data_IF_528927554681
#
_entry.id   IF_528927554681
#
_cell.length_a   1.000
_cell.length_b   1.000
_cell.length_c   1.000
_cell.angle_alpha   90.00
_cell.angle_beta   90.00
_cell.angle_gamma   90.00
#
_symmetry.space_group_name_H-M   'P 1'
#
loop_
_entity.id
_entity.type
_entity.pdbx_description
1 polymer ?
#
# COMPACT_ATOMS: atom_id res chain seq x y z
N UNK A 1 -5.05 24.51 13.35
CA UNK A 1 -6.24 23.55 12.49
C UNK A 1 -5.39 23.14 11.64
N UNK A 2 -5.39 21.28 11.18
CA UNK A 2 -5.03 20.84 10.11
C UNK A 2 -5.46 21.54 9.08
N UNK A 3 -4.20 21.28 7.96
CA UNK A 3 -4.55 21.93 6.09
C UNK A 3 -4.42 20.40 5.44
N UNK A 4 -5.01 20.66 4.46
CA UNK A 4 -5.33 19.08 3.55
C UNK A 4 -3.75 19.56 2.81
N UNK A 5 -3.02 18.30 2.89
CA UNK A 5 -1.97 18.31 1.97
C UNK A 5 -1.96 18.16 0.39
N UNK A 6 -3.64 18.35 0.08
CA UNK A 6 -3.28 18.21 -1.76
C UNK A 6 -3.46 19.83 -2.38
N UNK A 7 -4.20 20.71 -1.34
CA UNK A 7 -4.92 21.94 -1.53
C UNK A 7 -4.97 23.07 -0.35
N UNK A 8 -4.04 22.33 0.36
CA UNK A 8 -3.79 23.45 1.50
C UNK A 8 -4.94 24.06 2.38
N UNK A 9 -6.16 23.48 2.03
CA UNK A 9 -7.22 24.01 2.55
C UNK A 9 -7.91 23.18 4.36
N UNK A 10 -8.24 24.38 5.13
CA UNK A 10 -8.30 24.02 6.27
C UNK A 10 -9.34 22.55 6.36
N UNK A 11 -9.06 22.04 7.07
CA UNK A 11 -9.56 20.65 7.51
C UNK A 11 -10.56 20.73 8.85
N UNK A 12 -11.68 20.12 8.24
CA UNK A 12 -12.78 19.90 9.77
C UNK A 12 -12.16 19.05 10.61
N UNK A 13 -12.67 18.49 12.15
CA UNK A 13 -12.49 17.76 13.01
C UNK A 13 -12.07 15.92 11.98
N UNK A 14 -11.47 15.30 12.79
CA UNK A 14 -11.42 14.10 12.42
C UNK A 14 -12.79 13.06 12.09
N UNK A 15 -12.82 12.60 10.64
CA UNK A 15 -13.94 11.89 10.51
C UNK A 15 -13.61 10.27 10.76
N UNK A 16 -12.44 9.60 11.23
CA UNK A 16 -12.24 8.84 11.93
C UNK A 16 -11.13 8.89 13.38
N UNK A 17 -11.56 8.60 14.23
CA UNK A 17 -10.34 7.94 15.68
C UNK A 17 -10.48 6.90 15.87
N UNK A 18 -9.17 5.79 15.72
CA UNK A 18 -9.01 4.97 16.18
C UNK A 18 -9.81 4.45 17.72
N UNK A 19 -10.63 3.21 18.31
CA UNK A 19 -11.37 3.65 19.49
C UNK A 19 -10.30 3.43 20.82
N UNK A 20 -9.19 2.34 20.53
CA UNK A 20 -8.54 2.59 21.00
C UNK A 20 -6.89 2.63 20.90
N UNK A 21 -5.85 3.58 21.87
CA UNK A 21 -4.78 3.80 21.59
C UNK A 21 -3.77 3.21 20.98
N UNK A 22 -3.81 2.30 20.42
CA UNK A 22 -3.13 1.42 19.32
C UNK A 22 -3.19 1.41 17.89
N UNK A 23 -1.87 1.63 17.46
CA UNK A 23 -2.12 1.60 15.65
C UNK A 23 -1.26 0.58 15.37
N UNK A 24 -1.77 0.17 14.21
CA UNK A 24 -1.21 -0.45 13.14
C UNK A 24 -0.06 0.08 11.98
N UNK A 25 1.34 -0.37 11.29
CA UNK A 25 1.81 0.30 10.35
C UNK A 25 2.04 -0.65 9.33
N UNK A 26 2.04 -0.04 7.97
CA UNK A 26 1.83 -0.74 6.55
C UNK A 26 2.94 -2.49 6.92
N UNK A 27 3.75 -2.32 7.70
CA UNK A 27 5.05 -3.20 8.14
C UNK A 27 4.61 -4.09 8.92
N UNK A 28 3.61 -4.15 9.83
CA UNK A 28 2.81 -4.54 10.64
C UNK A 28 2.63 -4.59 12.26
N UNK A 29 4.09 -3.37 12.50
CA UNK A 29 4.58 -3.18 13.90
C UNK A 29 3.11 -2.15 14.50
N UNK A 30 3.38 -2.55 15.83
CA UNK A 30 2.04 -1.87 17.02
C UNK A 30 2.89 -1.03 17.58
N UNK A 31 2.28 0.31 17.14
CA UNK A 31 2.37 2.11 17.82
C UNK A 31 1.58 2.01 18.79
N UNK A 32 2.04 2.38 19.62
CA UNK A 32 0.83 3.40 21.16
C UNK A 32 0.16 4.79 20.08
N UNK A 33 -0.91 5.07 20.13
CA UNK A 33 -1.38 6.32 20.22
C UNK A 33 -2.87 5.78 18.76
N UNK A 34 -3.78 6.85 18.55
CA UNK A 34 -4.79 6.58 18.04
C UNK A 34 -4.11 7.00 16.43
N UNK A 35 -4.82 6.42 15.54
CA UNK A 35 -4.94 6.78 14.31
C UNK A 35 -6.06 7.74 14.23
N UNK A 36 -5.66 8.55 13.61
CA UNK A 36 -6.76 10.17 13.07
C UNK A 36 -6.89 10.14 11.57
N UNK A 37 -7.73 9.72 10.95
CA UNK A 37 -8.14 10.68 9.54
C UNK A 37 -9.23 11.62 9.63
N UNK A 38 -8.48 12.60 8.17
CA UNK A 38 -9.49 13.61 8.32
C UNK A 38 -9.70 13.92 6.66
N UNK A 39 -10.96 14.43 6.69
CA UNK A 39 -11.69 14.30 5.14
C UNK A 39 -11.55 15.71 4.89
N UNK A 40 -10.67 16.45 3.06
CA UNK A 40 -11.46 17.47 2.61
C UNK A 40 -12.35 17.52 1.81
N UNK A 41 -13.26 18.33 2.01
CA UNK A 41 -14.47 18.07 1.29
C UNK A 41 -14.13 19.36 0.12
N UNK A 42 -12.95 19.68 -0.45
CA UNK A 42 -12.49 20.46 -1.36
C UNK A 42 -11.90 19.80 -2.52
N UNK A 43 -11.50 19.04 -2.24
CA UNK A 43 -10.26 17.96 -3.08
C UNK A 43 -10.98 16.50 -2.89
N UNK A 44 -11.72 16.33 -2.30
CA UNK A 44 -12.08 14.89 -1.78
C UNK A 44 -10.78 14.01 -0.88
N UNK A 45 -9.76 14.50 -0.75
CA UNK A 45 -8.51 14.14 0.00
C UNK A 45 -8.63 13.46 1.27
N UNK A 46 -8.17 12.40 1.80
CA UNK A 46 -8.65 12.19 2.91
C UNK A 46 -6.62 11.43 3.45
N UNK A 47 -6.49 12.01 4.84
CA UNK A 47 -5.28 12.43 5.14
C UNK A 47 -5.20 11.61 6.85
N UNK A 48 -4.07 11.09 6.90
CA UNK A 48 -4.08 10.78 8.34
C UNK A 48 -2.93 11.81 8.86
N UNK A 49 -2.93 11.68 10.21
CA UNK A 49 -1.46 12.91 10.83
C UNK A 49 -0.44 11.99 10.95
N UNK A 50 0.51 12.58 10.04
CA UNK A 50 2.25 11.88 10.27
C UNK A 50 2.69 11.39 11.38
N UNK A 51 3.27 10.14 11.35
CA UNK A 51 3.75 9.83 12.12
C UNK A 51 4.92 10.44 13.01
N UNK A 52 5.21 10.67 14.05
CA UNK A 52 6.53 11.55 14.74
C UNK A 52 7.64 10.76 13.96
N UNK A 53 8.15 12.42 13.91
CA UNK A 53 9.97 11.47 12.77
C UNK A 53 9.78 11.01 11.78
N UNK A 54 8.63 10.87 10.87
CA UNK A 54 8.34 10.46 9.96
C UNK A 54 9.48 9.95 8.64
N UNK A 55 10.09 11.41 8.56
CA UNK A 55 11.67 11.20 8.14
C UNK A 55 12.55 9.89 8.41
N UNK A 56 12.78 10.17 9.86
CA UNK A 56 13.71 9.28 10.35
C UNK A 56 13.35 7.48 9.88
N UNK A 57 11.97 7.84 10.32
CA UNK A 57 11.36 6.67 10.37
C UNK A 57 11.44 5.92 8.59
N UNK A 58 10.87 6.29 7.92
CA UNK A 58 11.89 5.96 6.36
C UNK A 58 12.84 5.63 5.94
N UNK A 59 14.08 6.50 6.71
CA UNK A 59 15.14 6.43 6.48
C UNK A 59 16.08 5.06 7.00
N UNK A 60 15.48 4.95 8.70
CA UNK A 60 16.35 3.91 9.36
C UNK A 60 15.38 2.60 9.14
N UNK A 61 14.00 2.88 9.70
CA UNK A 61 13.02 1.67 10.50
C UNK A 61 12.30 1.22 9.07
N UNK A 62 12.04 1.82 8.16
CA UNK A 62 11.01 1.31 7.21
C UNK A 62 11.58 0.37 6.40
N UNK A 63 11.47 -0.82 6.17
CA UNK A 63 12.14 -1.81 5.78
C UNK A 63 11.04 -3.18 5.39
N UNK A 64 11.19 -2.83 3.75
CA UNK A 64 9.91 -3.92 3.04
C UNK A 64 10.62 -4.70 2.05
N UNK A 65 10.18 -5.87 2.01
CA UNK A 65 10.65 -7.26 1.16
C UNK A 65 12.35 -7.45 1.57
N UNK A 66 12.72 -6.99 2.51
CA UNK A 66 14.53 -7.08 2.27
C UNK A 66 15.29 -8.72 3.12
N UNK A 67 14.31 -9.76 3.10
CA UNK A 67 14.56 -11.17 3.46
C UNK A 67 15.50 -11.76 3.09
N UNK A 68 14.82 -11.68 1.34
CA UNK A 68 15.99 -11.91 0.09
C UNK A 68 15.66 -11.10 -1.07
N UNK A 69 16.72 -11.18 -2.05
CA UNK A 69 16.30 -10.57 -3.54
C UNK A 69 15.27 -10.83 -4.21
N UNK A 70 14.70 -12.17 -3.83
CA UNK A 70 13.55 -12.95 -4.61
C UNK A 70 12.34 -12.76 -3.12
N UNK A 71 12.47 -12.23 -2.73
CA UNK A 71 10.95 -12.25 -1.69
C UNK A 71 9.98 -11.02 -2.21
N UNK A 72 9.07 -11.44 -2.20
CA UNK A 72 7.93 -10.79 -3.33
C UNK A 72 6.44 -10.84 -2.38
N UNK A 73 5.69 -10.29 -2.62
CA UNK A 73 4.05 -10.23 -1.98
C UNK A 73 3.29 -11.56 -3.36
N UNK A 74 2.89 -12.04 -2.68
CA UNK A 74 1.46 -12.73 -3.41
C UNK A 74 0.42 -12.00 -3.59
N UNK A 75 0.30 -11.90 -5.42
CA UNK A 75 -0.94 -10.78 -5.68
C UNK A 75 -2.32 -11.96 -5.92
N UNK A 76 -2.42 -13.15 -6.30
CA UNK A 76 -3.17 -13.93 -6.60
C UNK A 76 -2.36 -15.18 -7.10
N UNK A 77 -3.47 -16.10 -6.52
CA UNK A 77 -3.18 -17.41 -7.08
C UNK A 77 -4.35 -17.87 -7.89
N UNK A 78 -3.93 -18.44 -8.98
CA UNK A 78 -4.77 -18.94 -10.30
C UNK A 78 -4.67 -20.23 -10.94
N UNK A 79 -5.92 -21.32 -10.14
CA UNK A 79 -5.08 -22.11 -10.66
C UNK A 79 -4.01 -22.67 -9.24
N UNK A 80 -3.38 -23.50 -9.84
CA UNK A 80 -1.96 -23.54 -9.09
C UNK A 80 -0.59 -22.90 -9.45
N UNK A 81 -0.69 -21.94 -10.43
CA UNK A 81 0.12 -20.58 -10.58
C UNK A 81 -0.07 -19.61 -9.18
N UNK A 82 0.96 -19.06 -8.71
CA UNK A 82 1.45 -17.89 -7.90
C UNK A 82 1.54 -17.18 -8.66
N UNK A 83 1.04 -15.73 -8.92
CA UNK A 83 1.41 -14.52 -9.46
C UNK A 83 1.85 -13.73 -8.54
N UNK A 84 3.05 -13.03 -8.54
CA UNK A 84 3.60 -12.17 -7.93
C UNK A 84 3.30 -10.80 -8.22
N UNK A 85 3.62 -10.17 -6.79
CA UNK A 85 3.04 -8.68 -7.19
C UNK A 85 4.06 -7.50 -8.25
N UNK A 86 5.36 -7.83 -8.06
CA UNK A 86 6.39 -7.37 -9.05
C UNK A 86 5.82 -7.65 -10.80
N UNK A 87 5.63 -9.38 -10.77
CA UNK A 87 4.90 -9.39 -12.23
C UNK A 87 4.11 -8.77 -13.12
N UNK A 88 2.51 -8.52 -11.88
CA UNK A 88 2.04 -8.14 -11.93
C UNK A 88 1.85 -6.49 -12.53
N UNK A 89 2.83 -5.55 -11.49
CA UNK A 89 3.14 -4.77 -11.78
C UNK A 89 3.77 -4.21 -13.03
N UNK A 90 4.41 -4.70 -13.78
CA UNK A 90 5.30 -4.95 -14.70
C UNK A 90 4.73 -4.89 -16.05
N UNK A 91 3.75 -6.21 -15.97
CA UNK A 91 2.65 -6.30 -17.05
C UNK A 91 1.26 -4.98 -17.43
N UNK A 92 1.41 -4.74 -15.83
CA UNK A 92 0.10 -3.35 -15.71
C UNK A 92 0.95 -2.03 -16.45
N UNK A 93 2.05 -2.09 -15.77
CA UNK A 93 2.87 -0.92 -16.95
C UNK A 93 3.43 -0.84 -18.31
N UNK A 94 3.81 -1.87 -18.79
CA UNK A 94 3.81 -2.26 -20.27
C UNK A 94 1.95 -2.26 -21.22
N UNK A 95 1.35 -2.44 -20.45
CA UNK A 95 0.19 -2.69 -21.02
C UNK A 95 -0.97 -0.93 -21.13
N UNK A 96 -0.17 -0.20 -20.14
CA UNK A 96 -0.59 0.97 -19.67
C UNK A 96 0.01 2.27 -20.78
N UNK A 97 1.48 1.66 -20.57
CA UNK A 97 2.59 2.84 -21.14
C UNK A 97 3.01 1.75 -21.98
N UNK A 98 3.50 3.30 -22.94
CA UNK A 98 4.23 2.73 -24.17
C UNK A 98 5.55 3.46 -23.91
N UNK A 99 6.54 2.04 -23.29
CA UNK A 99 7.39 2.51 -22.95
C UNK A 99 8.68 2.49 -24.08
N UNK A 100 9.14 4.05 -24.46
CA UNK A 100 10.31 4.06 -25.65
C UNK A 100 10.91 3.24 -25.46
N UNK A 101 11.85 2.77 -27.19
CA UNK A 101 12.82 2.25 -27.20
C UNK A 101 14.31 3.04 -26.27
N UNK A 102 15.34 2.07 -25.93
CA UNK A 102 16.38 3.11 -24.85
C UNK A 102 15.94 4.19 -23.97
N UNK A 103 14.28 4.28 -23.66
CA UNK A 103 14.02 4.71 -22.18
C UNK A 103 14.32 5.25 -21.36
N UNK A 104 14.81 6.29 -20.74
CA UNK A 104 15.64 6.13 -19.32
C UNK A 104 14.78 5.87 -18.20
N UNK A 105 13.94 5.43 -17.44
CA UNK A 105 12.70 4.77 -16.45
C UNK A 105 13.62 5.05 -15.13
N UNK A 106 12.95 6.36 -14.56
CA UNK A 106 13.38 6.23 -12.78
C UNK A 106 12.36 5.84 -12.06
N UNK A 107 12.80 4.93 -11.14
CA UNK A 107 11.82 4.19 -10.27
C UNK A 107 12.00 5.59 -8.90
N UNK A 108 11.28 6.10 -8.51
CA UNK A 108 10.80 6.97 -7.52
C UNK A 108 10.30 6.85 -6.17
N UNK A 109 11.01 6.23 -5.36
CA UNK A 109 10.77 5.81 -3.86
C UNK A 109 10.97 4.33 -4.41
N UNK A 110 11.58 3.98 -4.75
CA UNK A 110 11.92 2.67 -5.43
C UNK A 110 11.86 0.93 -4.32
N UNK A 111 12.25 1.66 -2.67
CA UNK A 111 12.67 0.74 -2.57
C UNK A 111 14.20 -0.22 -2.59
N UNK A 112 13.11 -1.42 -2.77
CA UNK A 112 14.57 -2.38 -3.53
C UNK A 112 14.55 -2.67 -5.17
N UNK A 113 13.65 -1.51 -5.95
CA UNK A 113 13.42 -1.57 -7.11
C UNK A 113 13.09 -2.86 -8.24
N UNK A 114 12.72 -3.74 -7.23
CA UNK A 114 11.96 -5.34 -7.76
C UNK A 114 11.11 -5.16 -9.15
N UNK A 115 10.35 -4.39 -9.48
CA UNK A 115 9.62 -3.90 -10.63
C UNK A 115 10.72 -3.13 -11.65
N UNK A 116 11.21 -2.26 -11.24
CA UNK A 116 12.34 -1.61 -12.30
C UNK A 116 12.95 -2.77 -12.43
N UNK A 117 13.78 -3.99 -11.71
CA UNK A 117 14.68 -5.05 -12.33
C UNK A 117 13.93 -5.81 -13.22
N UNK A 118 12.49 -6.26 -12.61
CA UNK A 118 12.27 -7.13 -13.81
C UNK A 118 11.54 -6.85 -15.18
N UNK A 119 11.13 -5.58 -14.88
CA UNK A 119 11.25 -4.31 -16.30
C UNK A 119 12.21 -4.97 -16.60
N UNK A 120 13.52 -4.02 -16.73
CA UNK A 120 14.55 -4.50 -17.63
C UNK A 120 14.97 -5.81 -17.70
N UNK A 121 14.64 -7.00 -17.02
CA UNK A 121 14.64 -8.41 -17.78
C UNK A 121 13.95 -8.90 -18.84
N UNK A 122 12.70 -8.18 -18.80
CA UNK A 122 11.48 -8.22 -20.16
C UNK A 122 11.80 -6.69 -21.29
N UNK A 123 12.20 -5.77 -20.77
CA UNK A 123 12.89 -4.80 -22.20
C UNK A 123 14.71 -4.54 -21.17
N UNK A 124 15.71 -5.07 -22.46
CA UNK A 124 16.70 -5.13 -22.07
C UNK A 124 17.61 -4.06 -22.52
N UNK A 125 16.67 -2.78 -23.75
CA UNK A 125 17.07 -2.07 -23.97
C UNK A 125 16.66 -0.77 -22.92
N UNK A 126 15.85 -0.64 -21.82
CA UNK A 126 15.54 0.25 -21.27
C UNK A 126 17.13 0.64 -19.94
N UNK A 127 17.10 1.95 -19.95
CA UNK A 127 18.01 2.38 -18.92
C UNK A 127 17.69 3.05 -17.76
N UNK A 128 18.19 1.76 -16.95
CA UNK A 128 17.41 2.11 -15.32
C UNK A 128 18.28 2.91 -14.48
N UNK A 129 17.23 3.76 -13.89
CA UNK A 129 17.46 4.93 -12.45
C UNK A 129 16.73 4.53 -11.32
N UNK A 130 17.28 4.95 -10.14
CA UNK A 130 16.57 4.53 -9.35
C UNK A 130 17.17 5.53 -7.59
N UNK A 131 15.52 6.12 -7.49
CA UNK A 131 15.76 6.76 -5.97
C UNK A 131 15.20 6.24 -5.10
N UNK A 132 15.58 6.23 -3.51
CA UNK A 132 14.75 6.48 -2.24
C UNK A 132 15.42 7.49 -1.25
N UNK A 133 14.60 7.74 -0.22
CA UNK A 133 15.10 7.85 0.66
C UNK A 133 16.09 8.09 1.39
N UNK A 134 16.06 6.58 1.41
CA UNK A 134 17.17 5.77 2.50
C UNK A 134 18.37 5.30 1.82
N UNK A 135 19.14 4.57 2.58
CA UNK A 135 20.35 3.94 1.53
C UNK A 135 20.31 2.50 1.81
N UNK A 136 19.23 1.94 2.68
CA UNK A 136 19.34 0.96 3.52
C UNK A 136 18.57 -0.58 2.24
N UNK A 137 18.65 0.41 0.67
CA UNK A 137 18.43 -0.80 -0.30
C UNK A 137 18.96 -0.87 -1.41
N UNK A 138 20.61 0.16 -1.16
CA UNK A 138 22.09 0.18 -2.00
C UNK A 138 22.42 -1.62 -2.59
N UNK A 139 22.84 -2.29 -1.78
CA UNK A 139 23.20 -3.26 -2.42
C UNK A 139 22.17 -4.15 -2.89
N UNK A 140 20.93 -4.09 -3.31
CA UNK A 140 20.12 -4.46 -3.83
C UNK A 140 20.09 -3.47 -5.36
N UNK A 141 20.65 -2.34 -5.62
CA UNK A 141 20.76 -1.96 -7.02
C UNK A 141 21.90 -2.03 -7.42
N UNK A 142 22.44 -1.91 -6.70
CA UNK A 142 24.07 -2.29 -7.47
C UNK A 142 24.51 -3.57 -8.18
N UNK A 143 23.55 -4.48 -8.17
CA UNK A 143 23.43 -5.33 -9.07
C UNK A 143 22.97 -5.43 -10.64
N UNK A 144 22.16 -4.12 -10.45
CA UNK A 144 21.39 -4.37 -12.22
C UNK A 144 21.41 -2.87 -12.51
N UNK A 145 22.16 -1.98 -11.93
CA UNK A 145 21.59 -0.40 -11.82
C UNK A 145 22.78 0.44 -11.49
N UNK A 146 23.88 1.43 -12.78
CA UNK A 146 24.81 1.76 -12.67
C UNK A 146 24.83 2.93 -11.67
N UNK A 147 26.16 3.17 -11.05
CA UNK A 147 26.09 3.88 -10.01
C UNK A 147 25.77 5.56 -9.97
N UNK A 148 26.12 5.66 -11.26
CA UNK A 148 25.63 7.37 -11.35
C UNK A 148 24.18 7.19 -11.64
N UNK A 149 23.67 6.50 -12.28
CA UNK A 149 21.98 5.95 -12.22
C UNK A 149 21.36 5.82 -10.70
N UNK A 150 21.53 6.01 -9.41
CA UNK A 150 21.57 5.54 -8.15
C UNK A 150 21.71 7.06 -7.67
N UNK A 151 20.33 7.32 -7.14
CA UNK A 151 20.45 8.65 -5.92
C UNK A 151 19.56 7.99 -4.72
N UNK A 152 19.91 8.55 -3.39
CA UNK A 152 19.42 8.64 -2.35
C UNK A 152 19.38 10.00 -1.75
N UNK A 153 18.44 10.53 -0.48
CA UNK A 153 17.81 11.59 0.14
C UNK A 153 17.46 12.76 -1.11
N UNK A 154 18.02 12.56 -2.27
CA UNK A 154 17.96 13.78 -3.29
C UNK A 154 17.72 13.46 -4.91
N UNK A 155 16.87 13.68 -5.23
CA UNK A 155 17.18 13.25 -6.96
C UNK A 155 18.76 14.09 -7.18
N UNK A 156 19.56 13.64 -7.95
CA UNK A 156 20.84 14.22 -8.94
C UNK A 156 20.14 15.57 -9.40
N UNK A 157 21.21 16.72 -9.29
CA UNK A 157 20.88 18.05 -10.06
C UNK A 157 20.59 17.93 -11.53
N UNK A 158 21.59 17.13 -12.40
CA UNK A 158 21.70 16.50 -13.28
C UNK A 158 20.59 16.04 -13.93
N UNK A 159 19.80 15.03 -13.25
CA UNK A 159 18.27 14.64 -13.78
C UNK A 159 17.23 15.44 -13.82
N UNK A 160 17.10 16.36 -14.09
CA UNK A 160 16.20 17.54 -14.43
C UNK A 160 15.89 17.47 -15.87
N UNK A 161 14.41 16.89 -16.27
CA UNK A 161 14.08 16.85 -17.58
C UNK A 161 14.80 16.19 -18.15
N UNK A 162 15.12 14.88 -17.52
CA UNK A 162 15.72 13.92 -18.28
C UNK A 162 14.62 12.44 -18.61
N UNK A 163 14.26 12.02 -18.04
CA UNK A 163 13.23 11.13 -18.35
C UNK A 163 12.44 10.51 -18.66
N UNK A 164 12.23 9.74 -19.58
CA UNK A 164 10.76 9.18 -20.52
C UNK A 164 10.23 8.97 -19.71
N UNK A 165 10.07 7.75 -18.61
CA UNK A 165 9.18 7.32 -18.27
C UNK A 165 9.72 7.47 -16.36
N UNK A 166 9.31 8.40 -15.70
CA UNK A 166 8.80 8.09 -13.80
C UNK A 166 7.69 7.21 -13.41
N UNK A 167 8.36 6.12 -12.50
CA UNK A 167 7.35 4.72 -11.64
C UNK A 167 7.42 5.23 -10.46
N UNK A 168 6.45 5.05 -10.30
CA UNK A 168 6.11 5.04 -8.10
C UNK A 168 5.50 4.19 -7.88
N UNK A 169 5.90 3.15 -7.00
CA UNK A 169 4.76 2.11 -6.52
C UNK A 169 4.68 2.01 -4.96
N UNK A 170 3.71 2.58 -4.89
CA UNK A 170 3.17 2.40 -3.29
C UNK A 170 3.93 3.12 -2.43
N UNK A 171 4.03 4.48 -2.76
CA UNK A 171 5.52 5.17 -1.98
C UNK A 171 4.89 6.95 -1.54
N UNK A 172 3.80 7.37 -2.93
CA UNK A 172 2.96 8.53 -2.31
C UNK A 172 1.85 8.57 -1.17
N UNK A 173 1.44 7.37 -0.89
CA UNK A 173 0.50 7.52 0.75
C UNK A 173 1.81 7.38 1.80
N UNK A 174 2.90 7.81 1.36
CA UNK A 174 3.71 7.55 2.47
C UNK A 174 4.43 8.97 3.23
N UNK A 175 3.97 9.78 2.00
CA UNK A 175 4.95 11.54 2.40
C UNK A 175 4.09 12.26 2.95
N UNK A 176 5.08 13.47 3.62
CA UNK A 176 4.22 14.01 4.13
C UNK A 176 3.44 15.20 3.66
N UNK A 177 4.66 15.60 2.47
CA UNK A 177 4.30 16.76 1.43
C UNK A 177 4.16 15.82 -0.07
N UNK A 178 3.00 15.34 -0.30
CA UNK A 178 2.54 14.69 -1.93
C UNK A 178 2.85 15.91 -2.60
N UNK A 179 2.55 16.69 -2.96
CA UNK A 179 2.32 18.19 -3.68
C UNK A 179 3.98 18.10 -3.90
N UNK A 180 4.75 18.68 -2.79
CA UNK A 180 6.28 18.68 -3.32
C UNK A 180 7.02 17.75 -4.43
N UNK A 181 6.63 16.24 -3.21
CA UNK A 181 7.37 14.66 -3.83
C UNK A 181 7.12 14.82 -5.23
N UNK A 182 5.10 15.14 -5.68
CA UNK A 182 5.11 14.94 -7.10
C UNK A 182 5.65 15.96 -8.16
N UNK A 183 5.74 17.24 -7.58
CA UNK A 183 6.12 18.06 -8.04
C UNK A 183 8.18 17.93 -8.72
N UNK A 184 8.50 17.34 -7.39
CA UNK A 184 10.03 16.84 -7.15
C UNK A 184 10.39 16.15 -8.49
N UNK A 185 9.20 14.76 -9.12
CA UNK A 185 9.65 13.72 -9.87
C UNK A 185 8.91 14.21 -11.25
N UNK A 186 7.66 14.91 -11.15
CA UNK A 186 7.29 16.11 -12.71
C UNK A 186 8.36 16.91 -13.41
N UNK A 187 9.28 17.69 -12.38
CA UNK A 187 10.11 18.29 -13.06
C UNK A 187 11.74 17.34 -13.30
N UNK A 188 11.42 15.83 -12.91
CA UNK A 188 12.37 15.24 -13.89
C UNK A 188 12.44 14.74 -14.95
N UNK A 189 11.01 14.46 -15.33
CA UNK A 189 10.25 14.10 -16.23
C UNK A 189 10.85 15.20 -18.00
N UNK A 190 11.27 14.40 -18.97
CA UNK A 190 11.50 14.96 -20.03
C UNK A 190 10.23 16.28 -20.20
N UNK A 191 10.11 17.10 -21.48
CA UNK A 191 8.96 17.45 -21.91
C UNK A 191 7.83 16.22 -22.70
N UNK A 192 6.45 15.95 -22.24
CA UNK A 192 5.86 14.81 -23.10
C UNK A 192 6.30 13.19 -22.37
N UNK A 193 6.94 13.75 -20.84
CA UNK A 193 7.51 12.28 -20.13
C UNK A 193 5.86 12.23 -19.27
N UNK A 194 5.81 10.85 -19.15
CA UNK A 194 4.81 10.19 -18.12
C UNK A 194 5.63 9.84 -17.42
N UNK A 195 4.24 10.26 -16.58
CA UNK A 195 4.81 9.64 -14.55
C UNK A 195 3.91 8.26 -14.86
N UNK A 196 4.26 7.38 -14.04
CA UNK A 196 3.20 6.34 -13.52
C UNK A 196 3.16 6.10 -12.39
N UNK A 197 2.27 5.80 -11.57
CA UNK A 197 1.67 5.63 -10.42
C UNK A 197 1.10 4.56 -9.82
N UNK A 198 1.54 3.88 -8.53
CA UNK A 198 0.41 3.31 -7.95
C UNK A 198 0.23 3.54 -6.47
N UNK A 199 -1.06 3.82 -6.32
CA UNK A 199 -1.40 3.75 -4.93
C UNK A 199 -2.53 3.29 -4.14
N UNK A 200 -2.62 3.00 -3.24
CA UNK A 200 -3.66 2.24 -2.54
C UNK A 200 -5.03 3.26 -3.13
N UNK A 201 -5.94 2.61 -2.99
CA UNK A 201 -7.49 2.78 -3.52
C UNK A 201 -8.45 3.03 -2.34
N UNK A 202 -8.96 3.77 -1.39
CA UNK A 202 -9.21 3.78 0.07
C UNK A 202 -10.53 3.13 0.02
N UNK A 203 -11.20 3.28 -1.24
CA UNK A 203 -12.81 2.64 -1.10
C UNK A 203 -12.50 1.01 -1.66
N UNK A 204 -11.46 0.50 -2.59
CA UNK A 204 -11.36 -1.14 -2.82
C UNK A 204 -10.15 -1.36 -2.15
N UNK A 205 -9.53 -0.99 -0.86
CA UNK A 205 -8.21 -1.36 0.13
C UNK A 205 -9.04 -0.48 1.49
N UNK A 206 -10.46 -1.12 2.05
CA UNK A 206 -10.53 -0.52 3.06
C UNK A 206 -9.75 -0.54 4.13
N UNK A 207 -8.68 -1.29 4.46
CA UNK A 207 -7.98 -1.01 5.72
C UNK A 207 -7.00 0.65 5.48
N UNK A 208 -6.81 0.59 3.78
CA UNK A 208 -6.01 2.20 3.80
C UNK A 208 -6.58 3.32 4.94
N UNK A 209 -7.63 3.33 5.26
CA UNK A 209 -7.95 3.82 6.60
C UNK A 209 -7.27 4.35 7.65
N UNK A 210 -6.75 2.97 7.75
CA UNK A 210 -6.70 2.97 9.51
C UNK A 210 -4.96 2.04 9.68
N UNK A 211 -4.40 3.01 8.64
CA UNK A 211 -2.84 2.06 8.41
C UNK A 211 -2.44 3.21 9.10
N UNK A 212 -1.17 3.48 9.99
CA UNK A 212 -0.60 4.58 10.97
C UNK A 212 -0.18 5.47 9.89
N UNK A 213 0.88 4.51 9.05
CA UNK A 213 1.75 5.33 8.58
C UNK A 213 1.54 5.56 6.97
N UNK A 214 0.39 5.30 6.49
CA UNK A 214 -0.32 5.94 5.19
C UNK A 214 -0.66 7.31 5.74
N UNK A 215 0.13 8.33 5.01
CA UNK A 215 -0.22 10.18 5.48
C UNK A 215 -1.37 10.32 4.15
N UNK A 216 -1.61 9.81 3.70
CA UNK A 216 -2.73 9.79 2.18
C UNK A 216 -3.04 8.96 1.56
N UNK A 217 -4.47 9.14 1.81
CA UNK A 217 -5.51 8.14 1.56
C UNK A 217 -6.32 8.72 0.02
N UNK A 218 -5.85 8.04 -1.50
CA UNK A 218 -6.16 8.72 -2.22
C UNK A 218 -7.05 8.39 -3.14
N UNK A 219 -8.46 9.22 -3.29
CA UNK A 219 -9.45 8.93 -4.03
C UNK A 219 -8.93 9.59 -5.45
N UNK A 220 -10.13 9.49 -6.73
CA UNK A 220 -9.98 9.75 -8.11
C UNK A 220 -9.96 11.29 -7.83
N UNK A 221 -10.61 12.08 -7.68
CA UNK A 221 -10.63 13.62 -7.35
C UNK A 221 -9.18 13.85 -6.67
N UNK A 222 -8.96 13.71 -5.62
CA UNK A 222 -7.63 13.96 -5.27
C UNK A 222 -6.51 13.80 -5.93
N UNK A 223 -6.02 12.77 -6.63
CA UNK A 223 -5.22 12.56 -7.53
C UNK A 223 -5.10 13.14 -8.66
N UNK A 224 -6.25 13.70 -9.32
CA UNK A 224 -6.39 14.24 -10.86
C UNK A 224 -6.14 15.97 -9.80
N UNK A 225 -6.40 16.35 -8.44
CA UNK A 225 -5.96 18.15 -7.89
C UNK A 225 -4.03 17.72 -8.04
N UNK A 226 -4.19 16.26 -7.52
CA UNK A 226 -2.37 16.28 -7.00
C UNK A 226 -1.70 16.29 -7.92
N UNK A 227 -1.81 15.28 -9.28
CA UNK A 227 -1.70 15.73 -10.77
C UNK A 227 -0.97 17.25 -11.21
N UNK A 228 -2.78 17.64 -10.86
CA UNK A 228 -2.60 19.23 -12.03
C UNK A 228 -1.94 20.35 -11.18
N UNK A 229 -1.73 19.99 -9.85
CA UNK A 229 -0.91 20.69 -8.94
C UNK A 229 0.82 20.67 -8.81
N UNK A 230 0.67 19.42 -9.42
CA UNK A 230 2.11 18.94 -9.71
C UNK A 230 2.69 19.06 -11.57
N UNK A 231 1.64 20.42 -12.32
CA UNK A 231 2.14 20.18 -13.78
C UNK A 231 2.01 18.89 -14.62
N UNK A 232 1.39 18.11 -13.95
CA UNK A 232 0.92 17.01 -14.80
C UNK A 232 -0.54 16.79 -15.15
N UNK A 233 -1.23 16.33 -16.35
CA UNK A 233 -2.15 16.12 -17.13
C UNK A 233 -2.41 14.62 -16.63
N UNK A 234 -3.63 14.64 -15.91
CA UNK A 234 -4.22 13.07 -15.30
C UNK A 234 -4.91 12.39 -16.78
N UNK A 235 -3.90 11.44 -17.52
CA UNK A 235 -4.61 10.80 -18.74
C UNK A 235 -5.65 9.52 -18.12
N UNK A 236 -4.95 8.79 -17.39
CA UNK A 236 -5.93 7.54 -16.59
C UNK A 236 -5.87 7.62 -15.35
N UNK A 237 -7.06 7.18 -14.89
CA UNK A 237 -6.84 6.66 -13.40
C UNK A 237 -7.64 5.46 -13.43
N UNK A 238 -7.25 4.22 -12.65
CA UNK A 238 -8.09 2.95 -13.19
C UNK A 238 -7.55 2.56 -11.95
N UNK A 239 -8.93 1.79 -11.43
CA UNK A 239 -9.56 1.27 -9.63
C UNK A 239 -9.55 -0.26 -10.02
N UNK A 240 -9.27 -1.04 -11.21
CA UNK A 240 -9.69 -2.04 -11.60
C UNK A 240 -8.40 -2.88 -12.11
N UNK A 241 -6.96 -1.92 -12.81
CA UNK A 241 -6.22 -3.20 -12.89
C UNK A 241 -4.88 -3.09 -12.07
N UNK A 242 -5.60 -2.90 -10.59
CA UNK A 242 -4.48 -3.76 -9.55
C UNK A 242 -5.33 -3.91 -8.52
N UNK A 243 -5.64 -4.82 -7.69
CA UNK A 243 -6.60 -5.24 -6.88
C UNK A 243 -6.26 -4.06 -5.46
N UNK A 244 -7.19 -3.11 -5.29
CA UNK A 244 -7.26 -2.28 -4.14
C UNK A 244 -5.94 -0.97 -4.24
N UNK A 245 -6.07 -0.59 -5.42
CA UNK A 245 -5.14 0.28 -5.98
C UNK A 245 -5.28 1.16 -6.60
N UNK A 246 -5.62 2.62 -6.85
CA UNK A 246 -5.11 3.36 -8.01
C UNK A 246 -3.86 2.93 -8.94
N UNK A 247 -3.88 2.63 -10.61
CA UNK A 247 -3.19 2.60 -11.14
C UNK A 247 -3.57 3.78 -11.93
N UNK A 248 -2.51 4.72 -12.06
CA UNK A 248 -2.42 6.18 -12.63
C UNK A 248 -1.50 6.90 -13.49
N UNK A 249 -1.74 7.36 -14.77
CA UNK A 249 -0.88 7.29 -15.96
C UNK A 249 -1.21 9.28 -15.84
N UNK A 250 -0.11 10.01 -15.87
CA UNK A 250 0.04 11.03 -15.59
C UNK A 250 1.18 11.72 -17.15
N UNK A 251 0.74 12.74 -17.96
CA UNK A 251 1.82 13.48 -18.57
C UNK A 251 2.31 14.73 -18.54
N UNK A 252 3.57 14.73 -18.30
CA UNK A 252 4.12 16.29 -18.24
C UNK A 252 3.69 17.18 -19.33
N UNK A 253 2.76 18.09 -18.96
CA UNK A 253 2.04 19.13 -19.99
C UNK A 253 2.28 20.70 -19.08
N UNK A 254 1.64 21.23 -20.05
CA UNK A 254 1.83 22.63 -19.22
C UNK A 254 0.64 22.96 -18.74
N UNK A 255 0.87 23.72 -17.33
CA UNK A 255 -0.11 23.62 -17.02
C UNK A 255 -1.71 24.32 -17.14
N UNK A 256 -2.71 23.30 -16.55
CA UNK A 256 -4.04 23.50 -17.19
C UNK A 256 -4.74 23.97 -15.47
N UNK A 257 -5.49 24.75 -16.06
CA UNK A 257 -6.44 25.51 -15.29
C UNK A 257 -7.54 24.22 -14.31
N UNK A 258 -7.76 24.85 -13.15
CA UNK A 258 -8.72 24.29 -12.13
C UNK A 258 -9.83 23.23 -12.38
N UNK A 259 -9.88 21.88 -12.04
CA UNK A 259 -10.88 20.89 -12.69
C UNK A 259 -12.24 21.28 -11.73
N UNK A 260 -13.23 21.28 -12.44
CA UNK A 260 -14.77 20.63 -11.10
C UNK A 260 -14.01 19.58 -10.13
N UNK A 261 -14.72 19.97 -9.19
CA UNK A 261 -15.00 18.70 -8.10
C UNK A 261 -16.14 17.95 -8.82
N UNK A 262 -16.09 16.75 -9.06
CA UNK A 262 -16.64 15.96 -9.25
C UNK A 262 -17.31 15.52 -8.32
N UNK A 263 -18.39 13.86 -7.87
CA UNK A 263 -19.22 13.66 -6.91
C UNK A 263 -18.39 14.38 -5.42
N UNK A 264 -19.33 14.21 -4.61
CA UNK A 264 -18.92 14.43 -2.88
C UNK A 264 -18.75 12.71 -2.66
N UNK A 265 -17.56 12.85 -1.89
CA UNK A 265 -17.12 11.45 -1.13
C UNK A 265 -17.51 11.42 0.16
N UNK A 266 -17.95 12.53 0.74
CA UNK A 266 -18.06 12.68 2.68
C UNK A 266 -18.88 11.45 2.61
N UNK A 267 -20.27 10.94 2.44
CA UNK A 267 -21.07 9.97 2.50
C UNK A 267 -19.90 8.56 2.73
N UNK A 268 -19.31 8.27 1.74
CA UNK A 268 -18.40 6.71 1.39
C UNK A 268 -17.73 6.80 2.79
N UNK A 269 -16.86 8.13 2.70
CA UNK A 269 -15.61 7.91 3.56
C UNK A 269 -16.63 8.15 5.09
N UNK A 270 -17.22 8.41 5.36
CA UNK A 270 -18.03 8.14 6.62
C UNK A 270 -18.80 7.25 7.13
N UNK A 271 -19.00 6.39 5.75
CA UNK A 271 -19.50 5.12 5.95
C UNK A 271 -18.41 4.24 6.39
N UNK A 272 -17.40 4.58 6.12
CA UNK A 272 -16.04 3.80 5.65
C UNK A 272 -15.59 3.71 7.30
N UNK A 273 -15.46 5.20 7.78
CA UNK A 273 -14.93 5.22 9.25
C UNK A 273 -15.98 4.66 10.31
N UNK A 274 -17.32 4.44 9.92
CA UNK A 274 -18.31 4.01 10.49
C UNK A 274 -17.94 2.63 10.82
N UNK A 275 -17.58 1.52 9.45
CA UNK A 275 -16.98 0.50 9.79
C UNK A 275 -16.30 0.06 10.56
N UNK A 276 -15.04 0.95 10.50
CA UNK A 276 -13.67 0.53 11.16
C UNK A 276 -14.04 1.34 12.47
N UNK A 277 -15.17 2.13 12.98
CA UNK A 277 -15.34 2.44 14.21
C UNK A 277 -15.85 1.41 15.40
N UNK A 278 -16.77 0.34 14.63
CA UNK A 278 -17.70 -0.84 14.97
C UNK A 278 -16.43 -2.12 14.95
N UNK A 279 -15.85 -1.71 14.33
CA UNK A 279 -15.12 -3.28 13.64
C UNK A 279 -14.83 -4.24 15.10
N UNK A 280 -14.02 -3.29 16.31
CA UNK A 280 -13.41 -4.02 17.43
C UNK A 280 -14.77 -4.69 18.20
N UNK A 281 -16.39 -4.18 18.06
CA UNK A 281 -17.02 -4.58 18.59
C UNK A 281 -17.56 -6.00 18.21
N UNK A 282 -17.40 -6.24 16.34
CA UNK A 282 -17.62 -6.88 15.84
C UNK A 282 -16.75 -8.24 16.58
N UNK A 283 -15.43 -7.51 16.68
CA UNK A 283 -14.45 -9.02 17.56
C UNK A 283 -14.59 -9.37 18.02
N UNK A 284 -15.32 -8.56 19.18
CA UNK A 284 -15.82 -9.13 20.68
C UNK A 284 -17.11 -9.94 20.48
N UNK A 285 -17.73 -9.58 19.76
CA UNK A 285 -19.15 -10.16 20.20
C UNK A 285 -18.82 -12.05 19.56
N UNK A 286 -18.00 -11.89 18.64
CA UNK A 286 -17.82 -12.99 17.78
C UNK A 286 -16.45 -13.73 18.86
N UNK A 287 -15.68 -13.40 19.87
CA UNK A 287 -14.85 -13.85 20.78
C UNK A 287 -15.68 -14.74 21.91
N UNK A 288 -16.81 -13.59 22.22
CA UNK A 288 -18.04 -14.19 23.46
C UNK A 288 -18.59 -15.62 22.96
N UNK A 289 -18.67 -15.48 21.77
CA UNK A 289 -19.47 -16.58 21.17
C UNK A 289 -18.55 -17.96 21.00
N UNK A 290 -17.45 -17.63 21.26
CA UNK A 290 -16.50 -18.46 21.16
C UNK A 290 -15.56 -18.50 22.27
N UNK A 291 -15.42 -18.86 23.75
CA UNK A 291 -14.91 -18.63 24.43
C UNK A 291 -13.60 -19.55 24.73
N UNK A 292 -12.75 -19.62 25.49
CA UNK A 292 -11.52 -20.11 25.47
C UNK A 292 -10.98 -21.09 24.45
N UNK A 293 -11.22 -20.80 23.31
CA UNK A 293 -10.69 -22.02 21.93
C UNK A 293 -9.40 -21.44 20.98
N UNK A 294 -9.13 -22.08 20.94
CA UNK A 294 -7.61 -21.91 20.35
C UNK A 294 -7.80 -21.33 18.56
N UNK A 295 -7.33 -20.27 18.69
CA UNK A 295 -7.47 -19.68 17.55
C UNK A 295 -6.29 -19.30 16.37
N UNK A 296 -6.51 -19.21 15.24
CA UNK A 296 -6.15 -18.95 14.03
C UNK A 296 -6.16 -17.39 13.33
N UNK A 297 -4.95 -16.66 12.92
CA UNK A 297 -5.69 -15.60 12.16
C UNK A 297 -4.62 -16.01 10.43
N UNK A 298 -5.96 -16.25 9.37
CA UNK A 298 -5.70 -16.13 7.98
C UNK A 298 -5.41 -14.74 7.38
N UNK A 299 -3.84 -14.88 6.92
CA UNK A 299 -3.18 -13.57 5.88
C UNK A 299 -2.46 -13.12 7.95
N UNK A 300 -0.95 -13.22 7.45
CA UNK A 300 -0.09 -12.76 7.49
C UNK A 300 0.48 -11.29 7.44
N UNK A 301 -0.48 -10.28 7.37
CA UNK A 301 -0.36 -9.07 7.04
C UNK A 301 -1.12 -7.62 7.96
N UNK A 302 -1.39 -6.88 7.57
CA UNK A 302 -2.01 -5.64 8.14
C UNK A 302 -3.15 -5.84 8.48
N UNK A 303 -4.27 -6.70 7.73
CA UNK A 303 -5.68 -6.87 8.21
C UNK A 303 -5.06 -7.72 9.25
N UNK A 304 -4.77 -8.99 9.33
CA UNK A 304 -4.70 -10.43 10.60
C UNK A 304 -4.01 -9.25 11.75
N UNK A 305 -3.01 -8.61 11.56
CA UNK A 305 -2.31 -7.64 12.42
C UNK A 305 -3.47 -6.74 13.33
N UNK A 306 -4.59 -6.34 12.58
CA UNK A 306 -5.18 -5.29 12.92
C UNK A 306 -5.97 -5.83 13.90
N UNK A 307 -6.38 -6.89 13.06
CA UNK A 307 -7.45 -7.70 14.18
C UNK A 307 -6.63 -8.24 15.61
N UNK A 308 -5.82 -8.34 15.57
CA UNK A 308 -5.21 -8.78 16.90
C UNK A 308 -5.06 -7.62 17.70
N UNK A 309 -5.00 -6.37 17.70
CA UNK A 309 -5.55 -5.40 18.26
C UNK A 309 -6.92 -4.88 18.78
N UNK A 310 -7.63 -5.89 18.51
CA UNK A 310 -9.28 -5.97 18.64
C UNK A 310 -9.49 -6.77 19.59
N UNK A 311 -8.81 -7.90 19.68
CA UNK A 311 -9.03 -8.64 20.24
C UNK A 311 -8.91 -8.91 21.93
N UNK A 312 -9.53 -9.02 22.73
CA UNK A 312 -10.21 -9.44 24.25
C UNK A 312 -8.57 -10.34 24.45
N UNK A 313 -8.40 -11.24 23.80
CA UNK A 313 -7.30 -12.25 24.35
C UNK A 313 -6.46 -12.46 22.95
N UNK A 314 -5.72 -11.89 23.22
CA UNK A 314 -4.83 -11.89 21.19
C UNK A 314 -3.82 -13.12 21.91
N UNK A 315 -3.50 -13.62 22.90
CA UNK A 315 -3.33 -15.31 23.44
C UNK A 315 -3.78 -16.10 22.84
N UNK A 316 -4.87 -16.57 23.27
CA UNK A 316 -5.63 -17.27 22.10
C UNK A 316 -5.21 -17.50 20.56
N UNK A 317 -4.32 -16.77 20.13
CA UNK A 317 -4.44 -16.78 18.67
C UNK A 317 -2.74 -17.67 18.51
N UNK A 318 -2.85 -18.98 18.44
CA UNK A 318 -1.64 -19.73 18.47
C UNK A 318 -0.50 -19.44 17.19
N UNK A 319 -1.28 -19.24 16.07
CA UNK A 319 -0.35 -19.14 14.45
C UNK A 319 -1.01 -17.84 13.72
N UNK A 320 -0.10 -17.37 12.81
CA UNK A 320 -0.97 -17.21 11.28
C UNK A 320 -0.73 -18.45 10.24
N UNK A 321 -2.06 -17.89 9.29
CA UNK A 321 -1.76 -18.44 7.89
C UNK A 321 -1.69 -18.06 6.90
N UNK A 322 -0.69 -17.94 5.91
CA UNK A 322 -0.09 -17.52 4.85
C UNK A 322 -0.39 -18.67 3.84
N UNK A 323 -0.55 -17.95 2.56
CA UNK A 323 -0.09 -18.84 1.24
C UNK A 323 0.79 -18.46 0.60
N UNK A 324 1.26 -17.19 0.89
CA UNK A 324 3.07 -17.01 0.44
C UNK A 324 4.26 -17.50 1.00
N UNK A 325 4.47 -18.37 0.15
CA UNK A 325 6.33 -18.85 0.75
C UNK A 325 7.22 -18.02 1.28
N UNK A 326 7.24 -17.25 1.12
CA UNK A 326 8.07 -15.98 1.69
C UNK A 326 7.43 -16.04 3.27
N UNK A 327 6.77 -15.86 3.31
CA UNK A 327 5.87 -15.21 4.94
C UNK A 327 6.15 -16.36 5.33
N UNK A 328 5.77 -17.58 5.14
CA UNK A 328 6.23 -19.32 6.14
C UNK A 328 7.62 -19.16 6.27
N UNK A 329 7.61 -19.54 7.76
CA UNK A 329 8.55 -19.95 8.79
C UNK A 329 9.19 -18.78 9.04
N UNK A 330 8.23 -17.52 8.85
CA UNK A 330 8.72 -16.09 9.42
C UNK A 330 7.79 -16.50 10.70
N UNK A 331 7.92 -15.52 11.64
CA UNK A 331 6.73 -14.66 12.77
C UNK A 331 6.25 -13.79 12.67
N UNK A 332 5.14 -13.36 13.11
CA UNK A 332 4.48 -12.18 13.22
C UNK A 332 3.81 -11.93 14.42
N UNK A 333 4.53 -10.92 14.88
CA UNK A 333 3.75 -10.76 16.71
C UNK A 333 4.58 -12.12 17.85
N UNK A 334 5.21 -12.22 17.39
CA UNK A 334 6.14 -13.66 18.06
C UNK A 334 5.02 -15.09 17.75
N UNK A 335 4.28 -15.29 16.98
CA UNK A 335 3.53 -16.27 16.61
C UNK A 335 4.04 -16.63 14.67
N UNK A 336 4.00 -18.27 15.00
CA UNK A 336 4.20 -18.32 13.77
C UNK A 336 3.64 -18.17 12.74
N UNK A 337 4.13 -18.20 11.45
CA UNK A 337 3.45 -18.22 10.56
C UNK A 337 3.39 -19.57 9.43
N UNK A 338 2.24 -20.21 9.49
CA UNK A 338 2.16 -21.37 8.75
C UNK A 338 1.44 -21.60 7.30
N UNK A 339 1.95 -22.28 6.71
CA UNK A 339 1.02 -22.69 5.27
C UNK A 339 -0.38 -23.32 5.86
N UNK A 340 -1.40 -23.17 5.26
CA UNK A 340 -3.04 -23.49 5.43
C UNK A 340 -2.88 -24.57 5.84
N UNK A 341 -2.37 -25.57 5.11
CA UNK A 341 -2.48 -27.23 5.28
C UNK A 341 -1.63 -27.70 6.42
N UNK A 342 -1.28 -26.63 7.22
CA UNK A 342 -0.57 -27.07 9.02
C UNK A 342 -1.35 -26.45 9.74
N UNK A 343 -3.05 -26.06 9.47
CA UNK A 343 -3.34 -25.51 10.45
C UNK A 343 -3.42 -26.21 11.70
N UNK A 344 -3.23 -26.33 13.01
CA UNK A 344 -3.36 -27.05 13.92
C UNK A 344 -4.57 -28.00 14.40
N UNK A 345 -4.54 -28.85 14.82
CA UNK A 345 -5.86 -29.84 14.99
C UNK A 345 -6.27 -29.01 16.05
N UNK A 346 -6.08 -28.60 17.29
CA UNK A 346 -6.52 -28.21 17.93
C UNK A 346 -7.84 -26.76 18.09
N UNK A 347 -7.04 -26.16 16.62
CA UNK A 347 -8.08 -24.90 16.76
C UNK A 347 -9.11 -25.14 15.79
N UNK A 348 -9.84 -23.60 16.38
CA UNK A 348 -11.41 -24.47 15.97
C UNK A 348 -12.10 -22.64 15.61
N UNK A 349 -11.23 -21.59 15.50
CA UNK A 349 -11.57 -20.57 15.25
C UNK A 349 -10.45 -19.74 14.33
N UNK A 350 -10.79 -19.11 13.41
CA UNK A 350 -9.97 -18.53 12.27
C UNK A 350 -10.49 -17.20 11.74
N UNK A 351 -9.76 -16.21 12.11
CA UNK A 351 -10.12 -14.97 11.55
C UNK A 351 -9.12 -14.42 10.53
N UNK A 352 -10.24 -14.18 9.92
CA UNK A 352 -9.89 -13.66 8.30
C UNK A 352 -9.48 -12.65 8.33
N UNK A 353 -8.08 -12.45 8.36
CA UNK A 353 -7.48 -11.19 7.67
C UNK A 353 -7.35 -10.75 6.68
N UNK A 354 -8.04 -10.83 5.66
CA UNK A 354 -8.00 -10.35 4.18
C UNK A 354 -8.60 -8.57 4.22
N UNK A 355 -8.82 -8.61 2.75
CA UNK A 355 -9.54 -7.23 2.50
C UNK A 355 -10.84 -8.34 2.08
N UNK A 356 -11.79 -7.59 2.66
CA UNK A 356 -13.59 -8.07 2.86
C UNK A 356 -14.00 -8.28 1.37
N UNK A 357 -13.86 -7.74 0.14
CA UNK A 357 -14.05 -8.18 -1.43
C UNK A 357 -13.48 -9.05 -1.56
N UNK A 358 -12.49 -9.99 -0.84
CA UNK A 358 -11.90 -11.44 -1.92
C UNK A 358 -11.63 -12.45 -0.70
N UNK A 359 -11.62 -11.64 0.61
CA UNK A 359 -11.64 -12.88 2.05
C UNK A 359 -12.64 -13.85 1.82
N UNK A 360 -14.07 -14.02 1.38
CA UNK A 360 -14.80 -15.29 0.95
C UNK A 360 -14.35 -16.21 0.32
N UNK A 361 -14.12 -15.65 -1.13
CA UNK A 361 -13.78 -16.34 -2.23
C UNK A 361 -12.36 -17.37 -1.90
N UNK A 362 -11.35 -16.56 -1.05
CA UNK A 362 -10.22 -16.93 -0.82
C UNK A 362 -10.21 -17.91 0.26
N UNK A 363 -10.89 -17.62 0.96
CA UNK A 363 -10.75 -19.30 2.20
C UNK A 363 -11.57 -20.45 1.50
N UNK A 364 -12.95 -19.68 0.27
CA UNK A 364 -13.58 -21.25 0.30
C UNK A 364 -12.99 -22.18 -1.02
N UNK A 365 -11.43 -20.77 -1.43
CA UNK A 365 -10.51 -21.73 -2.60
C UNK A 365 -9.43 -22.27 -2.01
N UNK A 366 -8.79 -22.68 -0.41
CA UNK A 366 -8.25 -23.00 0.12
C UNK A 366 -8.88 -24.60 0.78
N UNK A 367 -8.52 -25.69 0.07
CA UNK A 367 -9.29 -27.06 0.87
C UNK A 367 -8.63 -27.43 2.34
N UNK A 368 -7.83 -27.00 2.84
CA UNK A 368 -7.64 -27.44 3.99
C UNK A 368 -8.49 -26.72 4.50
N UNK A 369 -8.93 -25.78 4.54
CA UNK A 369 -10.08 -24.84 5.74
C UNK A 369 -11.30 -25.05 4.98
N UNK A 370 -11.90 -26.08 4.05
CA UNK A 370 -13.17 -26.56 3.37
C UNK A 370 -13.65 -27.35 4.66
N UNK A 371 -13.33 -28.07 5.54
CA UNK A 371 -13.84 -29.44 6.57
C UNK A 371 -14.70 -28.82 7.46
N UNK A 372 -15.12 -27.92 7.63
CA UNK A 372 -16.33 -27.14 8.18
C UNK A 372 -15.74 -27.20 9.54
N UNK A 373 -14.46 -27.79 10.38
CA UNK A 373 -14.15 -27.91 11.77
C UNK A 373 -14.02 -26.69 12.61
N UNK A 374 -14.19 -25.53 11.57
CA UNK A 374 -13.47 -24.26 12.24
C UNK A 374 -14.92 -22.94 12.11
N UNK A 375 -14.89 -22.18 12.89
CA UNK A 375 -15.81 -21.06 12.64
C UNK A 375 -14.71 -19.83 12.19
N UNK A 376 -15.49 -19.23 11.16
CA UNK A 376 -14.71 -17.95 10.61
C UNK A 376 -15.54 -16.82 10.99
N UNK A 377 -14.60 -15.91 11.20
CA UNK A 377 -14.86 -14.18 11.83
C UNK A 377 -14.12 -13.85 10.53
N UNK A 378 -15.22 -13.44 9.99
CA UNK A 378 -15.04 -12.28 8.74
C UNK A 378 -14.93 -10.64 8.69
N UNK A 379 -14.19 -9.80 8.22
CA UNK A 379 -14.19 -8.51 8.22
C UNK A 379 -15.27 -7.94 7.57
#
# INVERSE_FOLDING_TARGET
MAACNICAEPLDPPVYRSPRPRSVTSLCELLDGHTEAFHCAVCQHVQTSPLPDLAAYYDTTYQILVGSEEEDQLYAVVGDRRVFRTEHQVETLLRLVEVPRDARVLDFGCAKAATLKALCERRSDVQPYVFDVSEMYRGFWEKFVPAENQATYQPRPEWLSRFDVVTSFFALEHVADPRAVLAQAASLLCPGGVFYGIVPNLFTNTADLVVADHVNHFTGPSLRQLCTAAGLALEKADDTAHTGAWVFVARKTPPISRLAVEEPLAARVQELAAYWRGFGERVRAFELEHPAVPAAIYGAGFYGTFITTQLERPEAVTCFLDQNPHRQKQTLLDKPILAPERLPPEVRVVYVGLNPAHARATIQAVPALASGRVAFFYL
#
